data_IF_002293719305
#
_entry.id   IF_002293719305
#
_cell.length_a   1.000
_cell.length_b   1.000
_cell.length_c   1.000
_cell.angle_alpha   90.00
_cell.angle_beta   90.00
_cell.angle_gamma   90.00
#
_symmetry.space_group_name_H-M   'P 1'
#
loop_
_entity.id
_entity.type
_entity.pdbx_description
1 polymer ?
#
# COMPACT_ATOMS: atom_id res chain seq x y z
N UNK A 1 1.68 19.71 50.32
CA UNK A 1 2.07 18.39 49.18
C UNK A 1 1.79 17.69 48.22
N UNK A 2 0.35 17.78 47.78
CA UNK A 2 -0.68 16.97 47.59
C UNK A 2 -0.62 17.16 45.64
N UNK A 3 -0.92 18.77 45.22
CA UNK A 3 -1.29 18.72 44.25
C UNK A 3 0.13 18.44 42.91
N UNK A 4 1.19 18.65 43.47
CA UNK A 4 2.09 17.94 42.78
C UNK A 4 2.08 16.87 42.49
N UNK A 5 2.14 15.68 43.54
CA UNK A 5 1.79 14.30 43.28
C UNK A 5 0.74 13.80 42.24
N UNK A 6 -0.57 14.82 42.32
CA UNK A 6 -1.55 14.79 41.41
C UNK A 6 -1.55 15.08 39.92
N UNK A 7 -0.83 16.35 39.60
CA UNK A 7 -0.31 16.36 38.68
C UNK A 7 0.94 15.45 38.02
N UNK A 8 1.86 14.62 38.34
CA UNK A 8 2.41 14.00 38.71
C UNK A 8 2.15 12.66 37.05
N UNK A 9 1.03 11.98 38.47
CA UNK A 9 -0.16 10.91 37.88
C UNK A 9 -0.49 11.64 36.61
N UNK A 10 -1.28 12.21 36.79
CA UNK A 10 -2.14 12.78 35.33
C UNK A 10 -1.14 12.98 34.00
N UNK A 11 0.17 13.23 34.08
CA UNK A 11 0.96 13.41 33.20
C UNK A 11 1.42 11.98 32.92
N UNK A 12 1.91 11.27 33.71
CA UNK A 12 1.87 9.50 33.28
C UNK A 12 0.78 8.94 32.00
N UNK A 13 -0.39 9.32 32.55
CA UNK A 13 -1.46 8.46 32.14
C UNK A 13 -1.68 8.95 30.35
N UNK A 14 -1.18 10.14 30.23
CA UNK A 14 -1.39 10.91 28.62
C UNK A 14 -0.56 10.19 27.98
N UNK A 15 1.31 9.49 28.33
CA UNK A 15 1.88 9.65 27.74
C UNK A 15 1.57 8.05 27.15
N UNK A 16 0.59 7.04 27.44
CA UNK A 16 -0.03 5.76 27.13
C UNK A 16 -0.91 6.02 26.72
N UNK A 17 -1.46 7.15 26.01
CA UNK A 17 -2.39 7.13 25.09
C UNK A 17 -2.06 7.59 23.77
N UNK A 18 -0.90 7.76 23.63
CA UNK A 18 -0.31 7.75 22.02
C UNK A 18 0.00 6.08 22.06
N UNK A 19 -1.07 5.55 21.84
CA UNK A 19 -0.74 4.42 21.27
C UNK A 19 -0.64 4.11 20.14
N UNK A 20 0.64 3.26 19.59
CA UNK A 20 0.97 2.93 18.33
C UNK A 20 -0.11 2.67 17.76
N UNK A 21 -0.45 3.57 16.66
CA UNK A 21 -1.06 2.77 15.67
C UNK A 21 -0.18 2.68 14.87
N UNK A 22 0.39 1.39 14.81
CA UNK A 22 0.67 0.61 13.69
C UNK A 22 -0.46 -0.21 13.25
N UNK A 23 -1.32 1.02 12.01
CA UNK A 23 -1.72 0.48 11.34
C UNK A 23 -0.71 -0.98 10.82
N UNK A 24 -0.74 -2.01 11.13
CA UNK A 24 -0.41 -3.24 10.57
C UNK A 24 -1.69 -3.15 9.48
N UNK A 25 -2.27 -2.42 9.03
CA UNK A 25 -2.94 -2.58 7.09
C UNK A 25 -2.06 -3.28 7.22
N UNK A 26 -2.07 -4.46 6.84
CA UNK A 26 -1.65 -5.29 5.84
C UNK A 26 -1.94 -4.80 4.41
N UNK A 27 -0.80 -3.89 4.19
CA UNK A 27 -1.38 -3.60 2.89
C UNK A 27 -0.45 -4.43 2.08
N UNK A 28 -1.02 -5.43 1.52
CA UNK A 28 -0.81 -6.37 0.69
C UNK A 28 0.21 -5.05 -0.50
N UNK A 29 1.69 -5.45 0.00
CA UNK A 29 2.47 -4.82 -0.50
C UNK A 29 2.46 -4.72 -2.06
N UNK A 30 1.99 -3.75 -3.02
CA UNK A 30 1.51 -3.36 -4.27
C UNK A 30 2.56 -2.50 -4.45
N UNK A 31 2.82 -3.35 -5.82
CA UNK A 31 4.39 -2.73 -7.02
C UNK A 31 3.89 -2.12 -8.16
N UNK A 32 4.41 -1.01 -9.02
CA UNK A 32 3.97 -0.74 -9.42
C UNK A 32 5.02 -1.48 -10.73
N UNK A 33 3.70 -1.77 -11.56
CA UNK A 33 3.84 -2.44 -12.67
C UNK A 33 3.48 -1.70 -14.29
N UNK A 34 3.34 -1.12 -14.72
CA UNK A 34 3.44 0.23 -15.55
C UNK A 34 2.85 1.50 -14.73
N UNK A 35 3.93 2.22 -15.48
CA UNK A 35 3.93 3.66 -14.68
C UNK A 35 3.52 4.46 -16.14
N UNK A 36 2.42 5.04 -15.32
CA UNK A 36 1.32 6.00 -16.27
C UNK A 36 2.48 7.17 -17.28
N UNK A 37 3.66 7.86 -16.47
CA UNK A 37 4.13 9.03 -16.69
C UNK A 37 4.97 8.56 -17.86
N UNK A 38 5.33 7.09 -18.17
CA UNK A 38 6.38 6.51 -19.59
C UNK A 38 5.64 5.57 -19.99
N UNK A 39 4.43 5.69 -20.31
CA UNK A 39 3.01 4.37 -20.99
C UNK A 39 2.60 5.42 -21.52
N UNK A 40 2.00 4.76 -22.77
CA UNK A 40 0.87 5.05 -23.46
C UNK A 40 -0.12 4.41 -23.38
N UNK A 41 -1.36 4.93 -23.62
CA UNK A 41 -2.62 4.41 -23.62
C UNK A 41 -2.93 2.61 -24.09
N UNK A 42 -2.51 2.66 -24.97
CA UNK A 42 -2.17 1.20 -25.55
C UNK A 42 -1.38 0.41 -24.87
N UNK A 43 -0.12 0.70 -24.21
CA UNK A 43 0.74 0.04 -23.96
C UNK A 43 0.03 -0.51 -22.36
N UNK A 44 -0.39 -0.07 -21.56
CA UNK A 44 -1.74 0.44 -20.25
C UNK A 44 -2.92 -0.66 -20.78
N UNK A 45 -3.83 -0.73 -21.91
CA UNK A 45 -4.48 -1.82 -22.54
C UNK A 45 -3.81 -3.03 -22.61
N UNK A 46 -3.13 -2.98 -23.29
CA UNK A 46 -2.06 -4.38 -23.45
C UNK A 46 -1.86 -4.90 -22.19
N UNK A 47 -1.46 -4.05 -21.19
CA UNK A 47 -1.14 -5.20 -20.05
C UNK A 47 -2.43 -5.39 -19.24
N UNK A 48 -3.15 -4.28 -18.76
CA UNK A 48 -4.27 -4.78 -18.55
C UNK A 48 -4.97 -6.22 -18.77
N UNK A 49 -5.35 -6.31 -20.43
CA UNK A 49 -5.10 -7.55 -21.04
C UNK A 49 -5.39 -8.70 -20.69
N UNK A 50 -3.49 -8.38 -20.66
CA UNK A 50 -2.28 -9.86 -20.00
C UNK A 50 -2.54 -10.30 -18.36
N UNK A 51 -2.88 -9.05 -17.64
CA UNK A 51 -2.74 -9.15 -16.50
C UNK A 51 -3.98 -9.74 -16.25
N UNK A 52 -5.69 -9.75 -16.92
CA UNK A 52 -6.63 -10.23 -17.10
C UNK A 52 -6.27 -11.75 -17.60
N UNK A 53 -6.00 -11.87 -18.63
CA UNK A 53 -5.39 -13.42 -18.95
C UNK A 53 -5.04 -14.02 -18.26
N UNK A 54 -4.20 -13.90 -17.68
CA UNK A 54 -3.45 -14.25 -16.11
C UNK A 54 -4.03 -14.97 -14.91
N UNK A 55 -5.21 -13.38 -14.60
CA UNK A 55 -5.98 -14.18 -13.48
C UNK A 55 -5.10 -13.54 -12.48
N UNK A 56 -4.51 -12.10 -12.65
CA UNK A 56 -3.72 -11.33 -12.22
C UNK A 56 -4.38 -10.26 -11.48
N UNK A 57 -5.02 -9.96 -10.12
CA UNK A 57 -5.51 -8.74 -9.92
C UNK A 57 -4.63 -7.62 -9.95
N UNK A 58 -5.13 -6.67 -10.50
CA UNK A 58 -4.70 -5.23 -10.32
C UNK A 58 -5.17 -3.80 -9.66
N UNK A 59 -4.91 -2.72 -9.29
CA UNK A 59 -5.08 -1.68 -9.20
C UNK A 59 -4.78 -0.58 -10.38
N UNK A 60 -5.37 0.56 -10.09
CA UNK A 60 -4.95 1.66 -10.62
C UNK A 60 -5.17 2.82 -9.47
N UNK A 61 -4.25 3.60 -9.46
CA UNK A 61 -3.57 4.16 -8.45
C UNK A 61 -4.12 6.04 -8.94
N UNK A 62 -4.56 7.09 -8.15
CA UNK A 62 -4.78 8.07 -8.46
C UNK A 62 -3.57 9.11 -9.26
N UNK A 63 -2.85 8.19 -9.31
CA UNK A 63 -1.73 8.91 -10.82
C UNK A 63 -1.66 8.14 -12.03
N UNK A 64 -2.79 6.91 -11.93
CA UNK A 64 -2.90 6.31 -12.92
C UNK A 64 -1.68 4.83 -13.25
N UNK A 65 -0.99 4.53 -12.59
CA UNK A 65 0.16 3.96 -12.23
C UNK A 65 -1.08 2.48 -11.98
N UNK A 66 -0.54 1.00 -13.22
CA UNK A 66 -1.13 -0.05 -12.98
C UNK A 66 -0.19 -0.55 -11.69
N UNK A 67 -0.77 -1.25 -10.58
CA UNK A 67 -0.09 -1.98 -9.81
C UNK A 67 -0.61 -3.53 -9.24
N UNK A 68 0.49 -4.44 -9.19
CA UNK A 68 -0.19 -5.78 -8.78
C UNK A 68 0.43 -5.95 -7.20
N UNK A 69 0.08 -6.77 -6.63
CA UNK A 69 0.44 -7.27 -5.27
C UNK A 69 2.05 -8.11 -5.59
N UNK A 70 2.89 -7.51 -4.73
CA UNK A 70 4.17 -8.44 -4.45
C UNK A 70 4.46 -10.18 -5.04
N UNK A 71 3.41 -10.62 -4.09
CA UNK A 71 2.96 -11.75 -4.53
C UNK A 71 2.62 -12.52 -6.04
N UNK A 72 2.46 -11.74 -6.75
CA UNK A 72 1.93 -12.04 -7.93
C UNK A 72 3.05 -11.50 -9.09
N UNK A 73 3.99 -10.77 -8.58
CA UNK A 73 5.07 -10.28 -9.67
C UNK A 73 5.76 -11.54 -10.39
N UNK A 74 6.35 -12.27 -9.65
CA UNK A 74 6.95 -14.09 -10.53
C UNK A 74 6.00 -14.31 -11.71
N UNK A 75 4.27 -14.30 -11.30
CA UNK A 75 3.62 -14.79 -12.09
C UNK A 75 3.60 -13.55 -13.39
N UNK A 76 3.32 -12.52 -12.57
CA UNK A 76 3.02 -11.58 -14.02
C UNK A 76 4.65 -11.34 -15.21
N UNK A 77 5.72 -11.28 -14.59
CA UNK A 77 6.89 -11.43 -15.03
C UNK A 77 6.57 -12.79 -16.03
N UNK A 78 5.99 -13.61 -15.76
CA UNK A 78 6.47 -14.54 -16.41
C UNK A 78 5.68 -15.01 -17.69
N UNK A 79 4.06 -14.42 -17.15
CA UNK A 79 2.96 -14.21 -18.24
C UNK A 79 2.82 -13.07 -19.03
N UNK A 80 3.30 -11.88 -18.71
CA UNK A 80 3.06 -10.63 -19.36
C UNK A 80 3.87 -9.70 -19.33
N UNK A 81 5.28 -9.78 -19.15
CA UNK A 81 6.21 -9.13 -20.07
C UNK A 81 6.51 -8.84 -21.25
#
# INVERSE_FOLDING_TARGET
>A
MEIKRMFSLLVSLVIILEGCNTTNSQQDDFNIWIDDSTSTQETKESAIERLNNANIDYKVDDEGNILIKESDIDKAVICCS
#
